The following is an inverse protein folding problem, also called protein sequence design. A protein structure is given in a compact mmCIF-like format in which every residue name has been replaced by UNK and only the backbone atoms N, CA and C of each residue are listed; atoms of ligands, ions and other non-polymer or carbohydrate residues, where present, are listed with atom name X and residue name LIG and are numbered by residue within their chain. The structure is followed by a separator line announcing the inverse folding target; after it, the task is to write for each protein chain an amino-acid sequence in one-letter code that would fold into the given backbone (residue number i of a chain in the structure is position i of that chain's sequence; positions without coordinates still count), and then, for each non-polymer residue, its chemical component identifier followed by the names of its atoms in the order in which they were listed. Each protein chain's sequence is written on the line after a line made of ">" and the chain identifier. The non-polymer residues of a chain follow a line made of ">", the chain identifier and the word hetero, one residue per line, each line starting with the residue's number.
data_IF_137625409747
#
_entry.id   IF_137625409747
#
_cell.length_a   1.000
_cell.length_b   1.000
_cell.length_c   1.000
_cell.angle_alpha   90.00
_cell.angle_beta   90.00
_cell.angle_gamma   90.00
#
_symmetry.space_group_name_H-M   'P 1'
#
loop_
_entity.id
_entity.type
_entity.pdbx_description
1 polymer ?
#
# COMPACT_ATOMS: atom_id res chain seq x y z
N UNK A 1 13.82 10.67 -35.32
CA UNK A 1 15.25 10.55 -34.69
C UNK A 1 14.86 11.41 -33.86
N UNK A 2 14.64 13.20 -33.45
CA UNK A 2 14.79 13.58 -32.46
C UNK A 2 13.33 12.89 -31.50
N UNK A 3 11.94 12.27 -31.93
CA UNK A 3 10.91 11.67 -31.22
C UNK A 3 11.79 10.79 -30.30
N UNK A 4 12.16 9.69 -31.31
CA UNK A 4 12.23 8.39 -30.64
C UNK A 4 13.23 8.72 -29.63
N UNK A 5 14.45 9.49 -29.74
CA UNK A 5 15.01 9.52 -28.97
C UNK A 5 14.82 10.68 -27.48
N UNK A 6 13.62 11.77 -27.78
CA UNK A 6 12.95 11.75 -26.61
C UNK A 6 11.78 11.33 -25.76
N UNK A 7 11.37 10.00 -26.86
CA UNK A 7 10.49 8.78 -26.11
C UNK A 7 11.27 7.92 -25.24
N UNK A 8 12.60 7.56 -25.70
CA UNK A 8 13.52 6.83 -24.62
C UNK A 8 13.87 7.53 -23.34
N UNK A 9 14.23 8.88 -23.65
CA UNK A 9 14.82 9.50 -22.66
C UNK A 9 13.50 9.68 -21.65
N UNK A 10 12.28 9.79 -21.76
CA UNK A 10 11.06 10.01 -21.08
C UNK A 10 11.09 8.44 -20.63
N UNK A 11 10.89 7.48 -21.36
CA UNK A 11 10.66 5.99 -20.81
C UNK A 11 11.85 5.49 -19.68
N UNK A 12 13.21 5.56 -19.82
CA UNK A 12 14.63 5.90 -18.79
C UNK A 12 14.12 6.88 -17.55
N UNK A 13 13.24 7.95 -17.64
CA UNK A 13 12.85 8.54 -16.41
C UNK A 13 12.05 7.98 -15.72
N UNK A 14 10.80 7.73 -16.31
CA UNK A 14 9.82 6.68 -15.89
C UNK A 14 10.33 5.26 -15.65
N UNK A 15 11.00 4.90 -15.46
CA UNK A 15 12.00 3.67 -15.26
C UNK A 15 12.29 3.78 -14.30
N UNK A 16 13.17 4.70 -13.74
CA UNK A 16 13.86 5.33 -12.50
C UNK A 16 12.87 6.08 -11.03
N UNK A 17 11.56 6.75 -11.93
CA UNK A 17 10.67 7.19 -10.86
C UNK A 17 9.85 5.80 -10.35
N UNK A 18 9.38 4.64 -11.24
CA UNK A 18 8.70 3.79 -11.15
C UNK A 18 10.24 2.94 -9.58
N UNK A 19 11.30 2.90 -9.96
CA UNK A 19 12.01 2.11 -9.14
C UNK A 19 11.98 2.90 -7.43
N UNK A 20 12.34 4.33 -7.78
CA UNK A 20 12.12 5.01 -6.49
C UNK A 20 11.06 4.69 -5.59
N UNK A 21 9.59 4.90 -6.31
CA UNK A 21 8.43 4.48 -5.80
C UNK A 21 8.05 3.19 -5.28
N UNK A 22 8.17 2.09 -5.91
CA UNK A 22 8.68 1.01 -5.65
C UNK A 22 9.61 0.82 -4.25
N UNK A 23 10.31 1.63 -3.86
CA UNK A 23 11.82 1.64 -3.08
C UNK A 23 10.75 2.01 -2.08
N UNK A 24 10.13 3.44 -1.95
CA UNK A 24 9.49 3.61 -0.92
C UNK A 24 8.54 2.99 -0.58
N UNK A 25 7.44 2.30 -1.09
CA UNK A 25 6.26 1.29 -0.85
C UNK A 25 7.02 -0.06 0.03
N UNK A 26 7.96 -0.33 -1.01
CA UNK A 26 8.51 -1.41 0.19
C UNK A 26 9.15 -1.18 1.43
N UNK A 27 9.74 0.10 1.84
CA UNK A 27 9.60 0.59 2.79
C UNK A 27 8.53 1.01 3.87
N UNK A 28 7.92 1.39 2.92
CA UNK A 28 6.45 1.98 4.17
C UNK A 28 5.99 0.78 4.54
N UNK A 29 5.86 -0.25 3.45
CA UNK A 29 5.50 -1.58 4.27
C UNK A 29 5.60 -2.22 4.76
N UNK A 30 7.27 -2.44 4.86
CA UNK A 30 8.08 -3.08 6.32
C UNK A 30 8.22 -2.30 7.53
N UNK A 31 7.86 -0.87 7.55
CA UNK A 31 7.39 0.08 8.69
C UNK A 31 5.97 -0.13 8.96
N UNK A 32 5.50 -0.34 8.60
CA UNK A 32 3.78 -0.32 8.57
C UNK A 32 3.46 -1.80 9.13
N UNK A 33 4.21 -2.92 8.86
CA UNK A 33 4.16 -3.72 9.03
C UNK A 33 4.39 -4.16 10.77
N UNK A 34 5.81 -3.61 10.79
CA UNK A 34 6.42 -2.92 12.42
C UNK A 34 5.48 -2.69 13.08
N UNK A 35 5.02 -1.65 13.08
CA UNK A 35 4.25 -1.06 14.02
C UNK A 35 2.52 -1.33 14.41
N UNK A 36 2.04 -2.48 13.45
CA UNK A 36 1.14 -2.84 13.40
C UNK A 36 1.39 -3.78 14.22
N UNK A 37 2.51 -4.75 14.46
CA UNK A 37 2.82 -5.91 14.99
C UNK A 37 2.83 -5.40 16.30
N UNK A 38 3.55 -4.35 16.76
CA UNK A 38 4.13 -3.64 18.09
C UNK A 38 2.82 -3.49 18.88
N UNK A 39 1.55 -2.64 17.78
CA UNK A 39 0.82 -2.19 18.53
C UNK A 39 -0.24 -3.84 18.99
N UNK A 40 -0.35 -4.53 18.22
CA UNK A 40 -1.22 -5.68 17.93
C UNK A 40 -0.82 -6.79 19.22
N UNK A 41 0.47 -6.65 19.59
CA UNK A 41 1.41 -7.54 20.53
C UNK A 41 0.86 -6.84 21.98
N UNK A 42 0.39 -5.47 21.98
CA UNK A 42 0.14 -4.83 23.46
C UNK A 42 -1.06 -4.95 23.66
N UNK A 43 -2.27 -5.97 23.16
CA UNK A 43 -3.77 -6.23 22.87
C UNK A 43 -3.77 -7.35 23.53
N UNK A 44 -4.77 -8.06 24.33
CA UNK A 44 -5.12 -9.13 25.04
C UNK A 44 -5.27 -10.32 24.08
N UNK A 45 -5.66 -9.87 22.94
CA UNK A 45 -6.11 -10.39 21.69
C UNK A 45 -5.13 -9.93 20.59
N UNK A 46 -4.10 -10.14 20.20
CA UNK A 46 -3.31 -9.74 18.94
C UNK A 46 -4.03 -9.59 17.69
N UNK A 47 -4.35 -10.95 17.13
CA UNK A 47 -5.41 -11.58 16.30
C UNK A 47 -6.63 -10.24 15.83
N UNK A 48 -7.35 -10.44 17.01
CA UNK A 48 -8.59 -9.96 16.94
C UNK A 48 -8.25 -8.05 16.74
N UNK A 49 -6.73 -7.81 17.42
CA UNK A 49 -6.93 -6.52 17.11
C UNK A 49 -6.41 -5.81 15.61
N UNK A 50 -5.72 -7.04 15.12
CA UNK A 50 -5.48 -7.15 14.01
C UNK A 50 -6.24 -6.90 12.78
N UNK A 51 -7.21 -8.04 12.78
CA UNK A 51 -8.64 -8.39 12.20
C UNK A 51 -9.53 -6.10 12.25
N UNK A 52 -9.61 -6.20 13.09
CA UNK A 52 -9.79 -4.58 13.90
C UNK A 52 -9.49 -3.77 12.53
N UNK A 53 -8.10 -3.44 13.05
CA UNK A 53 -7.67 -2.51 12.41
C UNK A 53 -7.25 -2.33 10.91
N UNK A 54 -7.26 -3.36 10.23
CA UNK A 54 -7.06 -3.99 8.51
C UNK A 54 -8.56 -3.62 8.41
N UNK A 55 -9.78 -4.34 9.02
CA UNK A 55 -11.04 -3.69 8.36
C UNK A 55 -11.50 -2.06 8.09
N UNK A 56 -10.88 -1.58 9.33
CA UNK A 56 -11.02 -0.23 9.27
C UNK A 56 -10.37 0.42 7.95
N UNK A 57 -9.23 0.38 7.68
CA UNK A 57 -8.18 0.64 7.16
C UNK A 57 -8.81 0.17 5.46
N UNK A 58 -9.61 -0.77 5.19
CA UNK A 58 -10.43 -1.33 4.33
C UNK A 58 -11.61 -0.35 4.20
N UNK A 59 -12.48 -0.15 4.99
CA UNK A 59 -13.65 0.95 5.24
C UNK A 59 -13.41 2.34 4.45
N UNK A 60 -12.05 2.72 5.34
CA UNK A 60 -11.83 3.85 4.90
C UNK A 60 -11.02 4.23 3.40
N UNK A 61 -10.84 3.57 2.81
CA UNK A 61 -10.48 3.34 1.47
C UNK A 61 -11.62 3.14 0.15
N UNK A 62 -12.54 2.35 0.92
CA UNK A 62 -14.06 2.35 0.23
C UNK A 62 -14.52 3.57 0.36
N UNK A 63 -14.53 4.28 1.57
CA UNK A 63 -15.01 5.33 1.88
C UNK A 63 -14.53 6.75 1.31
N UNK A 64 -13.20 6.37 0.22
CA UNK A 64 -12.69 7.85 -0.22
C UNK A 64 -12.98 7.67 -1.10
N UNK A 65 -13.51 8.67 -1.42
CA UNK A 65 -13.96 10.33 -2.63
C UNK A 65 -13.05 11.46 -2.64
N UNK A 66 -11.98 11.40 -3.91
CA UNK A 66 -11.38 12.04 -4.14
C UNK A 66 -12.34 13.38 -4.55
N UNK A 67 -11.65 14.95 -4.69
CA UNK A 67 -12.42 15.78 -4.34
C UNK A 67 -13.29 16.05 -5.97
N UNK A 68 -11.71 15.64 -6.97
CA UNK A 68 -12.37 15.62 -8.33
C UNK A 68 -11.45 14.01 -8.48
N UNK A 69 -12.53 13.78 -9.52
CA UNK A 69 -12.51 12.21 -9.94
C UNK A 69 -11.40 12.47 -11.25
N UNK A 70 -10.50 11.40 -11.00
CA UNK A 70 -9.47 11.29 -12.04
C UNK A 70 -9.41 9.88 -12.55
N UNK A 71 -9.00 9.78 -14.16
CA UNK A 71 -9.39 8.48 -14.49
C UNK A 71 -8.88 7.65 -14.40
N UNK A 72 -7.98 7.69 -13.27
CA UNK A 72 -7.07 6.81 -12.69
C UNK A 72 -7.47 6.05 -10.83
N UNK A 73 -8.58 6.96 -10.30
CA UNK A 73 -8.74 7.00 -9.41
C UNK A 73 -9.32 5.30 -8.82
N UNK A 74 -9.78 4.30 -9.69
CA UNK A 74 -10.33 3.35 -9.39
C UNK A 74 -9.17 2.45 -9.42
N UNK A 75 -7.78 2.70 -10.65
CA UNK A 75 -6.66 1.92 -10.24
C UNK A 75 -6.28 1.77 -9.16
N UNK A 76 -6.18 3.07 -8.43
CA UNK A 76 -5.17 3.73 -7.32
C UNK A 76 -6.48 2.88 -6.35
N UNK A 77 -7.73 2.95 -6.12
CA UNK A 77 -8.39 2.52 -4.71
C UNK A 77 -7.95 1.22 -5.18
N UNK A 78 -8.45 0.40 -6.11
CA UNK A 78 -7.79 -1.19 -6.23
C UNK A 78 -7.02 -1.63 -5.81
N UNK A 79 -5.73 -0.56 -5.93
CA UNK A 79 -4.24 -1.00 -5.44
C UNK A 79 -4.32 -0.87 -4.41
N UNK A 80 -5.18 0.06 -3.47
CA UNK A 80 -5.09 0.50 -2.38
C UNK A 80 -5.64 -0.81 -1.18
N UNK A 81 -6.42 -1.29 -1.66
CA UNK A 81 -7.10 -2.37 -1.23
C UNK A 81 -6.77 -3.56 -1.29
N UNK A 82 -5.88 -3.70 -2.22
CA UNK A 82 -4.42 -5.16 -2.27
C UNK A 82 -3.72 -4.96 -1.29
N UNK A 83 -2.90 -3.51 -1.15
CA UNK A 83 -1.91 -3.22 -0.33
C UNK A 83 -2.42 -3.82 1.08
N UNK A 84 -3.64 -3.69 1.91
CA UNK A 84 -4.54 -3.44 2.95
C UNK A 84 -4.79 -5.24 3.01
N UNK A 85 -5.01 -6.05 2.37
CA UNK A 85 -4.97 -7.45 2.12
C UNK A 85 -3.89 -7.97 2.12
N UNK A 86 -2.68 -7.54 1.56
CA UNK A 86 -1.50 -8.21 1.81
C UNK A 86 -0.79 -7.70 3.05
N UNK A 87 -1.07 -6.90 4.06
CA UNK A 87 -0.14 -6.04 5.16
C UNK A 87 -1.31 -7.23 6.03
N UNK A 88 -2.49 -7.49 5.70
CA UNK A 88 -3.15 -8.55 6.74
C UNK A 88 -2.54 -9.66 6.38
N UNK A 89 -2.35 -10.51 5.56
CA UNK A 89 -2.18 -11.95 5.09
C UNK A 89 -0.41 -11.93 6.02
N UNK A 90 1.13 -11.19 5.61
CA UNK A 90 1.91 -10.54 6.51
C UNK A 90 1.63 -10.26 7.84
N UNK A 91 0.41 -9.53 8.20
CA UNK A 91 0.42 -9.37 9.88
C UNK A 91 -0.15 -11.11 10.69
N UNK A 92 -1.33 -11.84 10.02
CA UNK A 92 -1.71 -12.97 10.20
C UNK A 92 -0.27 -14.10 10.62
N UNK A 93 0.76 -13.95 9.09
CA UNK A 93 2.19 -14.97 9.63
C UNK A 93 2.73 -15.21 10.46
N UNK A 94 2.27 -13.74 11.36
CA UNK A 94 3.82 -13.07 12.25
C UNK A 94 2.86 -13.10 13.82
N UNK A 95 1.82 -12.90 13.95
CA UNK A 95 1.15 -12.58 15.19
C UNK A 95 0.91 -14.21 15.85
N UNK A 96 0.96 -14.19 16.85
CA UNK A 96 0.53 -15.59 17.86
C UNK A 96 -0.74 -16.18 17.85
N UNK A 97 -1.28 -17.16 17.77
CA UNK A 97 -2.49 -17.61 17.44
C UNK A 97 -2.98 -17.86 19.15
#
# INVERSE_FOLDING_TARGET
>A
MSDDKDIHAALERLARENAELNGLVLATGVILTQLLQSMTLRELNPQAAATRIVTNAQKAIEGFRPEEARPLDAVMKARALAAVKQYEDQLRSVLPT
#
